data_IF_762879642092
#
_entry.id   IF_762879642092
#
_cell.length_a   1.000
_cell.length_b   1.000
_cell.length_c   1.000
_cell.angle_alpha   90.00
_cell.angle_beta   90.00
_cell.angle_gamma   90.00
#
_symmetry.space_group_name_H-M   'P 1'
#
loop_
_entity.id
_entity.type
_entity.pdbx_description
1 polymer ?
#
# COMPACT_ATOMS: atom_id res chain seq x y z
N UNK A 1 -61.52 1.76 28.14
CA UNK A 1 -60.63 0.22 27.55
C UNK A 1 -59.74 0.74 27.02
N UNK A 2 -58.44 0.97 27.45
CA UNK A 2 -57.12 0.82 26.92
C UNK A 2 -57.06 -0.09 25.92
N UNK A 3 -56.07 0.27 25.08
CA UNK A 3 -54.86 -0.39 24.92
C UNK A 3 -53.71 0.19 24.77
N UNK A 4 -52.62 0.19 25.46
CA UNK A 4 -50.82 -0.19 24.97
C UNK A 4 -50.66 0.74 24.21
N UNK A 5 -49.55 1.96 25.14
CA UNK A 5 -48.09 1.75 24.56
C UNK A 5 -47.21 1.01 23.63
N UNK A 6 -46.32 1.59 22.90
CA UNK A 6 -45.03 1.31 22.16
C UNK A 6 -44.41 2.04 22.06
N UNK A 7 -43.24 2.77 23.05
CA UNK A 7 -42.19 3.70 22.38
C UNK A 7 -41.25 2.87 22.03
N UNK A 8 -40.59 2.59 20.85
CA UNK A 8 -39.80 2.40 20.37
C UNK A 8 -38.76 3.43 20.32
N UNK A 9 -37.77 3.14 20.73
CA UNK A 9 -36.14 4.16 20.38
C UNK A 9 -36.43 4.32 18.75
N UNK A 10 -35.17 4.85 18.50
CA UNK A 10 -34.41 4.92 17.17
C UNK A 10 -33.61 4.78 17.89
N UNK A 11 -32.93 3.55 17.47
CA UNK A 11 -31.16 2.90 17.54
C UNK A 11 -30.52 4.12 16.36
N UNK A 12 -29.25 3.94 17.97
CA UNK A 12 -28.47 5.01 17.41
C UNK A 12 -27.58 3.87 16.01
N UNK A 13 -27.32 4.16 14.78
CA UNK A 13 -26.14 3.69 14.41
C UNK A 13 -24.92 4.04 14.59
N UNK A 14 -24.23 2.47 15.22
CA UNK A 14 -22.92 2.44 15.93
C UNK A 14 -21.95 3.23 14.91
N UNK A 15 -21.30 4.37 15.57
CA UNK A 15 -20.06 5.40 15.10
C UNK A 15 -19.04 4.25 14.62
N UNK A 16 -19.28 3.83 13.26
CA UNK A 16 -17.82 3.04 12.80
C UNK A 16 -16.88 4.10 12.61
N UNK A 17 -15.67 3.91 13.58
CA UNK A 17 -14.28 4.69 13.69
C UNK A 17 -13.50 4.29 12.86
N UNK A 18 -13.15 5.58 11.59
CA UNK A 18 -12.59 5.02 10.42
C UNK A 18 -11.22 4.69 11.29
N UNK A 19 -10.35 3.62 11.12
CA UNK A 19 -9.04 2.96 11.38
C UNK A 19 -8.08 3.73 10.01
N UNK A 20 -8.63 4.77 9.17
CA UNK A 20 -8.00 5.27 8.25
C UNK A 20 -7.52 6.99 8.66
N UNK A 21 -7.14 7.53 9.64
CA UNK A 21 -6.56 8.55 9.85
C UNK A 21 -5.06 7.98 9.23
N UNK A 22 -5.08 9.22 8.07
CA UNK A 22 -4.12 9.10 7.81
C UNK A 22 -3.19 10.50 8.12
N UNK A 23 -2.60 10.88 8.62
CA UNK A 23 -1.47 12.02 8.90
C UNK A 23 -1.03 12.68 8.14
N UNK A 24 -1.70 13.82 7.33
CA UNK A 24 -0.83 14.81 6.51
C UNK A 24 -0.70 15.80 7.18
N UNK A 25 0.99 16.10 8.01
CA UNK A 25 1.65 17.33 8.00
C UNK A 25 2.93 16.91 9.08
N UNK A 26 3.78 16.28 8.45
CA UNK A 26 4.49 17.00 8.89
C UNK A 26 6.47 17.14 8.06
N UNK A 27 6.13 18.59 7.36
CA UNK A 27 6.97 18.90 6.22
C UNK A 27 7.57 20.51 7.54
N UNK A 28 8.29 19.81 8.64
CA UNK A 28 8.53 20.09 9.46
C UNK A 28 10.31 19.84 9.37
N UNK A 29 11.23 20.54 8.66
CA UNK A 29 13.03 20.86 8.23
C UNK A 29 13.19 20.21 10.11
N UNK A 30 13.96 19.85 9.56
CA UNK A 30 15.26 19.64 10.65
C UNK A 30 16.84 19.48 10.37
N UNK A 31 17.34 20.52 9.72
CA UNK A 31 18.27 20.28 8.74
C UNK A 31 19.58 19.90 10.52
N UNK A 32 20.16 18.51 10.08
CA UNK A 32 21.24 18.29 11.16
C UNK A 32 22.43 19.08 10.06
N UNK A 33 23.27 19.90 10.76
CA UNK A 33 24.15 20.27 10.47
C UNK A 33 25.24 19.24 10.80
N UNK A 34 25.75 18.15 10.13
CA UNK A 34 27.11 17.07 10.28
C UNK A 34 27.75 18.26 10.05
N UNK A 35 28.55 18.57 11.72
CA UNK A 35 30.09 18.83 11.56
C UNK A 35 31.20 18.02 10.90
N UNK A 36 32.09 18.43 10.31
CA UNK A 36 32.92 17.25 10.20
C UNK A 36 34.04 17.14 11.20
N UNK A 37 34.29 16.13 11.61
CA UNK A 37 34.86 15.84 12.34
C UNK A 37 36.67 15.74 12.18
N UNK A 38 37.25 16.46 12.81
CA UNK A 38 38.73 16.55 11.93
C UNK A 38 39.50 15.26 12.77
N UNK A 39 40.78 15.02 11.16
CA UNK A 39 41.18 14.13 11.64
C UNK A 39 41.89 13.55 13.08
N UNK A 40 42.34 12.54 13.41
CA UNK A 40 43.69 12.67 14.79
C UNK A 40 44.98 12.96 14.41
N UNK A 41 44.77 14.06 14.96
CA UNK A 41 46.57 14.31 14.88
C UNK A 41 47.43 13.77 15.00
N UNK A 42 48.49 13.20 14.10
CA UNK A 42 49.72 12.19 14.15
C UNK A 42 50.72 13.21 15.17
N UNK A 43 50.94 12.66 16.20
CA UNK A 43 52.00 12.92 17.23
C UNK A 43 53.08 12.29 16.91
N UNK A 44 53.71 13.26 16.36
CA UNK A 44 55.20 12.75 15.93
C UNK A 44 56.07 12.22 16.83
N UNK A 45 56.83 11.12 17.21
CA UNK A 45 57.79 10.88 18.43
C UNK A 45 58.71 11.48 17.86
N UNK A 46 59.25 12.09 19.08
CA UNK A 46 60.43 12.92 19.69
C UNK A 46 61.65 12.26 19.56
N UNK A 47 62.78 12.31 19.06
CA UNK A 47 63.42 11.76 19.12
C UNK A 47 64.22 12.61 20.28
N UNK A 48 64.68 11.39 21.45
CA UNK A 48 65.99 11.63 22.04
C UNK A 48 67.10 10.62 21.54
N UNK A 49 67.72 12.00 21.39
CA UNK A 49 69.02 11.93 21.25
C UNK A 49 70.31 11.56 22.33
N UNK A 50 70.89 10.33 22.44
CA UNK A 50 72.20 10.24 23.38
C UNK A 50 72.55 11.08 23.63
N UNK A 51 73.49 10.74 24.93
CA UNK A 51 74.56 11.52 25.44
C UNK A 51 75.07 12.81 25.39
N UNK A 52 74.86 13.60 25.81
CA UNK A 52 76.30 14.16 26.59
C UNK A 52 76.58 13.63 27.79
N UNK A 53 77.33 12.54 27.96
CA UNK A 53 78.20 12.91 29.50
C UNK A 53 79.16 12.92 29.68
N UNK A 54 79.41 13.51 31.29
CA UNK A 54 80.23 14.88 31.70
C UNK A 54 81.92 14.48 31.09
N UNK A 55 82.68 15.38 30.94
CA UNK A 55 83.87 15.43 30.93
C UNK A 55 84.39 14.85 32.51
N UNK A 56 84.86 14.15 32.73
CA UNK A 56 85.34 13.85 34.33
C UNK A 56 87.22 13.74 33.86
N UNK A 57 87.38 15.10 34.34
CA UNK A 57 89.18 14.73 35.06
C UNK A 57 89.48 14.35 34.57
N UNK A 58 90.27 14.52 33.36
CA UNK A 58 91.97 13.84 33.35
C UNK A 58 92.70 14.72 34.45
N UNK A 59 93.01 14.10 35.03
CA UNK A 59 93.94 13.56 36.66
C UNK A 59 95.16 13.17 35.63
N UNK A 60 96.24 14.01 35.36
CA UNK A 60 97.53 13.68 35.23
C UNK A 60 97.87 13.79 36.45
N UNK A 61 98.48 12.38 36.93
CA UNK A 61 99.28 12.64 37.94
C UNK A 61 100.93 12.19 37.72
N UNK A 62 101.44 13.01 37.53
CA UNK A 62 102.99 12.84 37.47
C UNK A 62 103.19 12.71 39.05
N UNK A 63 103.15 11.26 39.94
CA UNK A 63 104.22 11.07 41.30
C UNK A 63 105.29 9.86 40.77
N UNK A 64 106.36 9.92 40.85
CA UNK A 64 107.32 9.23 41.17
C UNK A 64 107.23 8.15 42.11
N UNK A 65 106.96 6.97 41.67
CA UNK A 65 107.10 5.96 43.19
C UNK A 65 108.23 4.93 42.57
N UNK A 66 109.24 4.71 43.40
CA UNK A 66 110.17 3.62 43.12
C UNK A 66 109.52 2.87 44.17
N UNK A 67 109.60 1.52 43.91
CA UNK A 67 109.89 0.40 44.20
C UNK A 67 108.58 -0.33 45.32
N UNK A 68 108.00 -0.34 45.69
CA UNK A 68 107.76 -1.65 46.51
C UNK A 68 106.36 -2.36 46.47
N UNK A 69 106.17 -3.67 46.03
CA UNK A 69 105.46 -4.90 45.55
C UNK A 69 104.63 -4.87 46.92
N UNK A 70 103.21 -4.18 47.09
CA UNK A 70 102.51 -4.66 48.60
C UNK A 70 101.24 -5.81 47.88
N UNK A 71 101.08 -6.99 48.60
CA UNK A 71 100.06 -7.78 47.88
C UNK A 71 99.10 -7.74 48.16
N UNK A 72 98.58 -6.71 48.84
CA UNK A 72 97.55 -5.54 48.62
C UNK A 72 97.20 -5.29 47.13
N UNK A 73 97.76 -4.52 46.59
CA UNK A 73 97.47 -3.91 45.30
C UNK A 73 96.97 -5.32 44.20
N UNK A 74 97.71 -6.62 44.22
CA UNK A 74 97.19 -7.87 43.29
C UNK A 74 95.31 -7.84 43.61
N UNK A 75 95.32 -7.93 45.10
CA UNK A 75 93.96 -8.30 45.09
C UNK A 75 92.83 -7.20 44.86
N UNK A 76 93.57 -5.74 45.23
CA UNK A 76 92.75 -4.76 44.54
C UNK A 76 92.61 -4.89 42.70
N UNK A 77 93.52 -5.02 42.05
CA UNK A 77 93.16 -5.26 40.37
C UNK A 77 92.67 -6.25 40.10
N UNK A 78 92.73 -7.47 40.91
CA UNK A 78 91.87 -8.62 40.44
C UNK A 78 90.49 -8.27 40.74
N UNK A 79 89.94 -7.28 41.64
CA UNK A 79 88.94 -7.34 42.05
C UNK A 79 88.48 -6.25 40.74
N UNK A 80 89.25 -5.35 40.18
CA UNK A 80 88.78 -4.51 39.62
C UNK A 80 88.41 -4.66 38.28
N UNK A 81 89.74 -6.08 37.58
CA UNK A 81 89.37 -6.62 37.05
C UNK A 81 87.62 -7.38 36.84
N UNK A 82 87.60 -8.25 37.75
CA UNK A 82 86.42 -8.82 37.99
C UNK A 82 85.12 -8.06 37.49
N UNK A 83 85.50 -6.71 38.20
CA UNK A 83 84.31 -5.29 37.87
C UNK A 83 83.85 -5.27 36.49
N UNK A 84 85.12 -4.82 35.66
CA UNK A 84 85.15 -4.88 34.55
C UNK A 84 84.71 -5.90 33.86
N UNK A 85 84.93 -6.99 33.68
CA UNK A 85 84.63 -7.88 33.11
C UNK A 85 82.87 -7.95 33.63
N UNK A 86 82.71 -8.39 34.57
CA UNK A 86 81.10 -7.67 35.14
C UNK A 86 80.48 -6.87 34.41
N UNK A 87 80.78 -5.74 34.13
CA UNK A 87 80.75 -4.80 33.10
C UNK A 87 80.20 -4.81 32.22
N UNK A 88 81.36 -5.47 31.48
CA UNK A 88 81.32 -6.13 30.01
C UNK A 88 80.20 -7.12 29.70
N UNK A 89 80.23 -7.76 30.79
CA UNK A 89 79.12 -8.81 30.33
C UNK A 89 77.66 -8.35 30.94
N UNK A 90 76.95 -7.41 31.93
CA UNK A 90 75.94 -6.59 31.51
C UNK A 90 75.87 -5.73 30.35
N UNK A 91 76.87 -5.28 29.86
CA UNK A 91 76.65 -4.23 28.39
C UNK A 91 76.37 -5.38 27.44
N UNK A 92 77.20 -6.39 27.17
CA UNK A 92 77.18 -7.08 26.08
C UNK A 92 75.91 -8.04 26.60
N UNK A 93 75.30 -8.46 27.36
CA UNK A 93 73.73 -9.54 27.63
C UNK A 93 72.63 -8.27 27.58
N UNK A 94 73.10 -6.68 28.04
CA UNK A 94 72.17 -6.04 27.73
C UNK A 94 71.77 -5.62 26.38
N UNK A 95 72.85 -5.21 25.62
CA UNK A 95 72.58 -4.96 24.26
C UNK A 95 72.13 -6.06 23.37
N UNK A 96 72.41 -7.05 23.93
CA UNK A 96 71.79 -8.80 23.24
C UNK A 96 70.15 -8.38 23.71
N UNK A 97 70.44 -8.36 24.84
CA UNK A 97 68.30 -8.41 25.07
C UNK A 97 67.84 -7.29 24.63
N UNK A 98 68.31 -6.04 24.41
CA UNK A 98 67.91 -4.39 23.60
C UNK A 98 67.66 -5.57 22.05
N UNK A 99 68.69 -5.15 21.15
CA UNK A 99 68.86 -5.80 20.25
C UNK A 99 67.65 -6.89 19.34
N UNK A 100 67.55 -7.71 20.42
CA UNK A 100 66.23 -8.84 20.35
C UNK A 100 65.02 -8.47 20.54
N UNK A 101 65.07 -7.28 21.45
CA UNK A 101 63.65 -6.47 21.91
C UNK A 101 63.60 -5.95 20.30
N UNK A 102 64.28 -5.19 19.89
CA UNK A 102 63.89 -4.39 19.37
C UNK A 102 64.14 -5.13 17.78
N UNK A 103 64.12 -6.54 17.36
CA UNK A 103 64.11 -7.22 16.19
C UNK A 103 62.79 -7.95 16.47
N UNK A 104 62.46 -8.11 17.59
CA UNK A 104 61.02 -8.95 17.84
C UNK A 104 59.55 -7.15 17.83
N UNK A 105 60.15 -6.51 18.26
CA UNK A 105 59.34 -5.16 18.06
C UNK A 105 59.28 -4.56 16.67
N UNK A 106 59.92 -4.69 15.89
CA UNK A 106 60.03 -4.52 14.20
C UNK A 106 59.43 -5.25 13.24
N UNK A 107 60.13 -6.83 13.57
CA UNK A 107 59.13 -8.17 13.30
C UNK A 107 57.28 -8.10 13.67
N UNK A 108 57.42 -8.09 14.39
CA UNK A 108 55.77 -7.80 14.88
C UNK A 108 54.99 -6.40 14.28
N UNK A 109 55.88 -5.29 13.70
CA UNK A 109 54.86 -4.12 13.22
C UNK A 109 55.27 -4.37 11.56
N UNK A 110 55.65 -5.49 11.42
CA UNK A 110 56.02 -5.42 10.05
C UNK A 110 54.71 -6.78 9.93
N UNK A 111 54.91 -7.79 10.76
CA UNK A 111 53.42 -8.58 10.62
C UNK A 111 52.03 -7.67 10.17
N UNK A 112 51.93 -6.76 11.67
CA UNK A 112 51.16 -5.93 11.59
C UNK A 112 50.57 -5.11 10.69
N UNK A 113 51.61 -4.55 9.87
CA UNK A 113 51.42 -3.80 8.98
C UNK A 113 50.84 -4.50 7.38
N UNK A 114 51.26 -5.94 7.46
CA UNK A 114 51.01 -7.10 6.54
C UNK A 114 49.39 -7.10 6.55
N UNK A 115 49.07 -7.52 7.96
CA UNK A 115 47.83 -7.96 8.43
C UNK A 115 46.85 -7.23 8.00
N UNK A 116 47.46 -5.28 8.57
CA UNK A 116 46.23 -4.52 8.58
C UNK A 116 46.03 -4.21 6.46
N UNK A 117 47.20 -4.60 6.01
CA UNK A 117 47.09 -3.93 4.88
C UNK A 117 46.19 -4.92 3.41
N UNK A 118 46.17 -6.21 4.26
CA UNK A 118 45.21 -7.86 3.75
C UNK A 118 44.15 -7.04 4.44
N UNK A 119 43.72 -6.93 5.16
CA UNK A 119 42.23 -6.32 5.90
C UNK A 119 41.71 -5.23 4.88
N UNK A 120 42.79 -4.27 4.40
CA UNK A 120 42.25 -3.19 3.23
C UNK A 120 41.91 -3.94 1.83
N UNK A 121 42.70 -5.13 1.82
CA UNK A 121 42.27 -5.63 0.04
C UNK A 121 41.05 -6.07 0.42
N UNK A 122 40.91 -6.93 1.25
CA UNK A 122 39.45 -7.54 1.76
C UNK A 122 38.46 -6.48 1.47
N UNK A 123 38.65 -5.87 2.43
CA UNK A 123 37.40 -4.64 2.64
C UNK A 123 37.37 -3.95 1.46
N UNK A 124 38.10 -3.52 0.36
CA UNK A 124 37.71 -3.13 -1.09
C UNK A 124 37.34 -4.10 -1.60
N UNK A 125 37.76 -5.46 -1.85
CA UNK A 125 36.62 -6.23 -2.77
C UNK A 125 35.46 -6.51 -2.01
N UNK A 126 35.00 -6.26 -0.93
CA UNK A 126 33.68 -6.28 -0.37
C UNK A 126 33.09 -4.77 -0.70
N UNK A 127 33.73 -3.58 -0.79
CA UNK A 127 33.06 -2.80 -0.98
C UNK A 127 32.76 -2.27 -2.51
N UNK A 128 33.89 -2.98 -3.58
CA UNK A 128 33.30 -2.65 -4.87
C UNK A 128 32.08 -3.37 -5.31
N UNK A 129 31.57 -4.64 -4.61
CA UNK A 129 30.41 -5.34 -5.12
C UNK A 129 29.53 -4.36 -4.13
N UNK A 130 29.33 -3.65 -3.71
CA UNK A 130 28.43 -2.81 -2.68
C UNK A 130 28.28 -1.34 -3.34
N UNK A 131 29.61 -1.02 -4.11
CA UNK A 131 29.51 -0.25 -5.11
C UNK A 131 28.72 -0.24 -6.32
N UNK A 132 28.34 -0.79 -6.82
CA UNK A 132 27.90 -1.31 -8.01
C UNK A 132 26.53 -0.77 -7.80
N UNK A 133 26.36 0.50 -9.01
CA UNK A 133 25.08 1.32 -8.90
C UNK A 133 24.04 0.53 -9.00
N UNK A 134 22.64 0.65 -9.30
CA UNK A 134 21.54 0.17 -9.04
C UNK A 134 21.12 -0.10 -10.67
N UNK A 135 21.95 0.78 -11.23
CA UNK A 135 21.59 1.30 -13.37
C UNK A 135 22.55 -0.35 -13.70
N UNK A 136 23.47 -1.11 -13.14
CA UNK A 136 24.28 -2.08 -13.52
C UNK A 136 23.72 -3.72 -12.67
N UNK A 137 22.85 -3.55 -11.88
CA UNK A 137 22.16 -4.84 -11.01
C UNK A 137 21.55 -5.47 -12.16
N UNK A 138 21.87 -6.67 -12.55
CA UNK A 138 21.21 -7.34 -13.17
C UNK A 138 20.84 -8.47 -12.64
N UNK A 139 19.65 -8.78 -12.99
CA UNK A 139 18.49 -10.23 -12.15
C UNK A 139 18.52 -11.22 -13.30
N UNK A 140 19.16 -12.02 -12.88
CA UNK A 140 19.13 -13.64 -13.35
C UNK A 140 17.87 -13.84 -13.53
N UNK A 141 17.15 -14.36 -14.74
CA UNK A 141 15.91 -14.87 -14.47
C UNK A 141 15.86 -16.31 -13.81
N UNK A 142 15.80 -16.69 -12.51
CA UNK A 142 15.68 -18.15 -12.04
C UNK A 142 14.60 -19.14 -13.32
N UNK A 143 15.11 -20.22 -13.94
CA UNK A 143 14.18 -21.22 -15.01
C UNK A 143 13.16 -21.76 -14.07
N UNK A 144 11.60 -21.06 -14.30
CA UNK A 144 10.98 -21.71 -13.66
C UNK A 144 10.63 -23.44 -14.89
N UNK A 145 10.81 -24.50 -13.65
CA UNK A 145 11.41 -25.62 -13.72
C UNK A 145 10.59 -26.69 -14.74
N UNK A 146 9.86 -26.08 -15.58
CA UNK A 146 9.34 -26.99 -16.49
C UNK A 146 9.43 -26.76 -17.78
N UNK A 147 10.01 -26.23 -18.49
CA UNK A 147 10.29 -26.53 -20.32
C UNK A 147 11.96 -27.17 -20.01
N UNK A 148 12.43 -27.88 -20.42
CA UNK A 148 13.54 -27.78 -21.21
C UNK A 148 13.81 -27.83 -22.53
N UNK A 149 14.24 -26.00 -22.27
CA UNK A 149 15.19 -25.58 -23.54
C UNK A 149 15.70 -24.31 -22.53
N UNK A 150 16.89 -24.27 -22.44
CA UNK A 150 18.01 -23.84 -22.27
C UNK A 150 18.01 -22.28 -22.50
N UNK A 151 17.19 -21.78 -22.51
CA UNK A 151 17.27 -20.30 -23.30
C UNK A 151 18.20 -19.51 -22.27
N UNK A 152 19.09 -18.58 -23.48
CA UNK A 152 20.32 -18.38 -22.21
C UNK A 152 19.92 -17.08 -21.32
N UNK A 153 20.33 -17.61 -19.96
CA UNK A 153 19.98 -16.69 -18.66
C UNK A 153 20.14 -15.39 -18.86
N UNK A 154 18.90 -14.78 -19.06
CA UNK A 154 18.71 -13.47 -19.40
C UNK A 154 18.91 -12.46 -18.49
N UNK A 155 19.89 -12.45 -18.81
CA UNK A 155 20.06 -11.15 -17.03
C UNK A 155 19.34 -9.86 -17.64
N UNK A 156 18.27 -9.80 -16.97
CA UNK A 156 17.29 -8.45 -17.39
C UNK A 156 18.02 -7.36 -16.48
N UNK A 157 18.68 -6.26 -16.70
CA UNK A 157 18.73 -5.11 -16.15
C UNK A 157 17.07 -4.53 -14.99
N UNK A 158 17.65 -4.54 -13.74
CA UNK A 158 16.50 -4.07 -12.77
C UNK A 158 15.79 -3.12 -13.14
N UNK A 159 16.73 -2.07 -13.61
CA UNK A 159 15.86 -0.80 -13.74
C UNK A 159 15.18 -0.40 -14.99
N UNK A 160 15.19 -1.64 -16.25
CA UNK A 160 14.29 -2.09 -16.73
C UNK A 160 13.19 -2.67 -16.16
N UNK A 161 13.07 -3.73 -15.72
CA UNK A 161 11.93 -4.58 -14.83
C UNK A 161 11.13 -3.01 -14.31
N UNK A 162 11.64 -2.41 -13.50
CA UNK A 162 11.18 -1.60 -12.78
C UNK A 162 10.38 -0.64 -13.55
N UNK A 163 11.00 -0.02 -14.91
CA UNK A 163 10.28 0.56 -15.89
C UNK A 163 9.28 -0.26 -16.48
N UNK A 164 9.59 -1.38 -16.53
CA UNK A 164 7.69 -1.74 -17.65
C UNK A 164 7.28 -2.12 -16.35
N UNK A 165 7.04 -2.39 -15.16
CA UNK A 165 6.10 -2.40 -14.15
C UNK A 165 5.61 -1.17 -13.93
N UNK A 166 6.57 -0.20 -14.00
CA UNK A 166 5.69 0.93 -13.61
C UNK A 166 4.90 1.77 -15.19
N UNK A 167 5.68 1.78 -16.01
CA UNK A 167 4.46 1.61 -17.16
C UNK A 167 3.33 0.85 -17.00
N UNK A 168 3.41 -0.89 -16.71
CA UNK A 168 2.49 -1.67 -16.52
C UNK A 168 1.20 -0.74 -15.43
N UNK A 169 1.41 -0.42 -14.67
CA UNK A 169 0.78 0.06 -13.45
C UNK A 169 0.36 1.28 -14.08
N UNK A 170 0.78 2.02 -14.67
CA UNK A 170 0.03 3.37 -15.28
C UNK A 170 -0.63 2.92 -16.57
N UNK A 171 -0.53 1.93 -17.00
CA UNK A 171 -1.59 1.36 -17.95
C UNK A 171 -2.94 0.87 -17.24
N UNK A 172 -2.60 0.04 -16.47
CA UNK A 172 -3.77 -0.54 -15.55
C UNK A 172 -4.47 0.53 -14.50
N UNK A 173 -3.87 1.55 -14.14
CA UNK A 173 -4.07 2.91 -13.65
C UNK A 173 -5.41 3.93 -14.63
N UNK A 174 -5.13 3.83 -16.00
CA UNK A 174 -6.21 4.14 -16.95
C UNK A 174 -7.19 3.25 -17.21
N UNK A 175 -7.18 1.95 -17.41
CA UNK A 175 -8.17 0.92 -17.37
C UNK A 175 -9.19 1.41 -16.09
N UNK A 176 -8.71 1.05 -15.13
CA UNK A 176 -9.96 1.55 -13.67
C UNK A 176 -10.10 2.57 -13.83
N UNK A 177 -9.40 4.10 -14.33
CA UNK A 177 -10.30 5.09 -14.45
C UNK A 177 -11.16 5.03 -15.51
N UNK A 178 -11.33 4.22 -16.30
CA UNK A 178 -12.29 3.92 -17.50
C UNK A 178 -13.35 2.97 -16.73
N UNK A 179 -13.26 1.95 -16.25
CA UNK A 179 -13.69 1.07 -15.48
C UNK A 179 -14.85 1.85 -14.59
N UNK A 180 -14.18 2.88 -13.66
CA UNK A 180 -14.80 3.44 -12.64
C UNK A 180 -15.98 4.27 -13.66
N UNK A 181 -15.77 5.12 -14.69
CA UNK A 181 -16.57 6.09 -15.15
C UNK A 181 -17.36 5.11 -16.02
N UNK A 182 -17.52 3.98 -16.46
CA UNK A 182 -18.73 3.30 -16.82
C UNK A 182 -19.10 2.56 -15.68
N UNK A 183 -18.87 2.12 -15.02
CA UNK A 183 -19.44 2.00 -13.75
C UNK A 183 -20.16 3.03 -13.31
N UNK A 184 -19.98 4.48 -13.18
CA UNK A 184 -20.83 5.69 -12.42
C UNK A 184 -21.97 5.93 -13.51
N UNK A 185 -21.75 5.62 -14.78
CA UNK A 185 -22.34 5.99 -16.28
C UNK A 185 -23.94 5.07 -15.87
N UNK A 186 -23.37 3.52 -15.39
CA UNK A 186 -24.59 2.16 -15.07
C UNK A 186 -25.12 3.03 -13.85
N UNK A 187 -24.53 3.18 -13.26
CA UNK A 187 -25.52 3.98 -11.67
C UNK A 187 -26.10 4.82 -12.36
N UNK A 188 -26.12 5.70 -12.91
CA UNK A 188 -27.36 6.87 -13.90
C UNK A 188 -28.06 6.09 -14.13
N UNK A 189 -28.04 5.39 -15.10
CA UNK A 189 -28.73 4.59 -16.67
C UNK A 189 -29.28 4.02 -15.35
N UNK A 190 -29.26 2.98 -14.18
CA UNK A 190 -29.93 2.26 -13.32
C UNK A 190 -31.15 3.13 -12.60
N UNK A 191 -30.39 4.59 -12.29
CA UNK A 191 -31.08 5.33 -11.51
C UNK A 191 -31.99 5.75 -12.29
N UNK A 192 -32.20 6.41 -13.65
CA UNK A 192 -33.06 6.94 -15.13
C UNK A 192 -33.70 5.87 -14.85
N UNK A 193 -33.74 4.48 -15.01
CA UNK A 193 -34.94 3.36 -15.29
C UNK A 193 -35.40 3.30 -14.21
N UNK A 194 -35.25 3.50 -12.53
CA UNK A 194 -35.93 3.36 -11.58
C UNK A 194 -36.77 4.99 -11.76
N UNK A 195 -36.45 5.61 -12.03
CA UNK A 195 -37.21 7.19 -12.08
C UNK A 195 -38.43 6.76 -13.23
N UNK A 196 -38.03 5.93 -14.01
CA UNK A 196 -38.96 6.23 -15.35
C UNK A 196 -40.05 4.77 -14.93
N UNK A 197 -39.64 4.10 -13.96
CA UNK A 197 -40.72 2.99 -13.69
C UNK A 197 -41.43 3.52 -12.59
N UNK A 198 -40.59 4.38 -11.45
CA UNK A 198 -41.54 4.52 -9.94
C UNK A 198 -41.68 5.66 -10.17
N UNK A 199 -41.18 6.57 -10.65
CA UNK A 199 -41.51 8.34 -10.12
C UNK A 199 -40.17 8.59 -9.53
N UNK A 200 -40.17 9.81 -9.71
CA UNK A 200 -38.93 10.41 -8.69
C UNK A 200 -39.32 10.79 -7.67
N UNK A 201 -40.67 10.85 -7.43
CA UNK A 201 -40.82 10.93 -5.75
C UNK A 201 -40.39 9.72 -4.74
N UNK A 202 -41.14 7.96 -5.74
CA UNK A 202 -40.62 6.95 -4.98
C UNK A 202 -39.14 7.05 -4.65
N UNK A 203 -38.17 7.89 -5.41
CA UNK A 203 -36.57 7.71 -5.05
C UNK A 203 -35.87 8.41 -3.89
N UNK A 204 -35.16 8.03 -2.83
CA UNK A 204 -34.70 8.82 -2.28
C UNK A 204 -33.24 8.49 -2.58
N UNK A 205 -32.40 9.38 -3.44
CA UNK A 205 -31.49 9.75 -3.62
C UNK A 205 -30.63 10.23 -2.84
N UNK A 206 -30.01 9.89 -1.47
CA UNK A 206 -28.87 9.80 -0.58
C UNK A 206 -27.62 11.07 -1.47
N UNK A 207 -27.62 10.88 -2.45
CA UNK A 207 -25.99 11.46 -3.43
C UNK A 207 -26.56 12.90 -3.72
N UNK A 208 -28.03 13.13 -4.15
CA UNK A 208 -28.54 14.38 -4.40
C UNK A 208 -28.80 15.32 -3.38
N UNK A 209 -28.74 14.70 -1.87
CA UNK A 209 -29.17 15.56 -0.90
C UNK A 209 -28.06 16.16 0.13
N UNK A 210 -27.15 14.90 0.25
CA UNK A 210 -25.85 15.53 0.66
C UNK A 210 -24.43 15.16 0.52
N UNK A 211 -24.21 14.65 -0.84
CA UNK A 211 -23.47 13.72 -0.96
C UNK A 211 -22.30 14.71 -1.79
N UNK A 212 -20.80 14.94 -1.59
CA UNK A 212 -19.82 15.20 -2.31
C UNK A 212 -19.68 14.93 -3.64
N UNK A 213 -20.82 15.09 -5.05
CA UNK A 213 -20.31 14.58 -6.09
C UNK A 213 -19.31 15.83 -6.51
N UNK A 214 -18.61 15.04 -7.89
CA UNK A 214 -17.46 15.62 -8.22
C UNK A 214 -17.86 16.89 -9.42
N UNK A 215 -17.87 17.79 -9.20
CA UNK A 215 -18.00 18.75 -10.45
C UNK A 215 -19.03 18.26 -11.83
N UNK A 216 -19.91 18.64 -12.29
CA UNK A 216 -20.62 18.05 -13.64
C UNK A 216 -21.48 16.50 -13.22
N UNK A 217 -20.87 16.30 -12.43
CA UNK A 217 -21.91 14.27 -12.04
C UNK A 217 -23.11 14.63 -11.53
N UNK A 218 -23.62 15.90 -11.04
CA UNK A 218 -24.65 16.60 -10.14
C UNK A 218 -25.34 16.92 -11.21
N UNK A 219 -25.01 17.60 -12.12
CA UNK A 219 -25.76 18.08 -13.54
C UNK A 219 -26.43 16.84 -14.35
N UNK A 220 -25.64 15.98 -14.68
CA UNK A 220 -25.73 14.81 -15.59
C UNK A 220 -27.06 14.17 -15.09
N UNK A 221 -26.30 13.63 -13.60
CA UNK A 221 -27.65 12.87 -12.40
C UNK A 221 -28.91 13.80 -12.64
N UNK A 222 -28.92 14.71 -12.50
CA UNK A 222 -30.35 15.99 -12.53
C UNK A 222 -31.41 15.55 -13.87
N UNK A 223 -30.29 15.96 -15.08
CA UNK A 223 -30.43 15.85 -16.19
C UNK A 223 -31.02 14.37 -16.59
N UNK A 224 -30.50 13.21 -16.06
CA UNK A 224 -30.81 11.90 -16.43
C UNK A 224 -32.30 11.91 -15.65
N UNK A 225 -32.35 12.12 -13.95
CA UNK A 225 -33.36 12.12 -13.68
C UNK A 225 -34.25 12.68 -14.04
N UNK A 226 -34.23 13.94 -14.41
CA UNK A 226 -35.40 15.16 -15.24
C UNK A 226 -35.72 14.44 -16.51
N UNK A 227 -35.21 13.88 -17.51
CA UNK A 227 -35.69 13.35 -18.94
C UNK A 227 -36.24 12.09 -18.03
N UNK A 228 -35.90 10.97 -17.34
CA UNK A 228 -36.66 9.61 -16.91
C UNK A 228 -37.98 10.09 -16.35
N UNK A 229 -38.50 11.62 -15.39
CA UNK A 229 -39.35 11.80 -14.99
C UNK A 229 -40.37 12.32 -16.16
N UNK A 230 -39.72 12.75 -17.33
CA UNK A 230 -40.70 13.21 -18.22
C UNK A 230 -41.31 11.86 -18.62
N UNK A 231 -40.68 11.04 -19.42
CA UNK A 231 -41.22 9.39 -19.89
C UNK A 231 -42.06 9.41 -18.61
N UNK A 232 -41.95 9.08 -17.25
CA UNK A 232 -42.41 8.07 -16.62
C UNK A 232 -44.15 9.14 -16.36
N UNK A 233 -43.96 10.38 -16.37
CA UNK A 233 -45.17 11.05 -16.38
C UNK A 233 -46.11 10.95 -17.73
N UNK A 234 -45.39 10.98 -18.74
CA UNK A 234 -46.19 10.70 -20.25
C UNK A 234 -46.86 9.12 -20.39
N UNK A 235 -46.37 8.66 -19.74
CA UNK A 235 -46.35 6.91 -19.59
C UNK A 235 -47.82 6.88 -18.68
N UNK A 236 -47.43 7.85 -17.23
CA UNK A 236 -48.96 7.74 -16.45
C UNK A 236 -50.40 8.25 -17.27
N UNK A 237 -49.64 9.44 -17.84
CA UNK A 237 -51.16 10.07 -18.81
C UNK A 237 -51.47 9.39 -19.39
N UNK A 238 -50.70 8.58 -20.17
CA UNK A 238 -51.46 7.50 -21.11
C UNK A 238 -52.01 6.35 -20.20
N UNK A 239 -51.71 5.89 -19.63
CA UNK A 239 -52.60 4.84 -18.85
C UNK A 239 -53.74 5.40 -17.93
N UNK A 240 -53.54 6.18 -17.22
CA UNK A 240 -55.23 6.93 -16.62
C UNK A 240 -55.98 7.55 -17.72
N UNK A 241 -55.33 7.90 -18.98
CA UNK A 241 -56.39 8.25 -20.07
C UNK A 241 -57.38 6.89 -20.93
N UNK A 242 -56.39 5.83 -20.84
CA UNK A 242 -56.84 4.41 -21.32
C UNK A 242 -57.70 3.51 -20.15
N UNK A 243 -57.49 4.43 -18.67
CA UNK A 243 -58.40 3.85 -17.11
C UNK A 243 -59.74 4.66 -17.73
N UNK A 244 -59.86 5.72 -17.84
CA UNK A 244 -61.16 6.34 -18.31
C UNK A 244 -61.75 6.21 -19.30
N UNK A 245 -61.28 5.29 -20.63
CA UNK A 245 -61.88 5.22 -21.87
C UNK A 245 -62.19 3.61 -21.54
N UNK A 246 -61.30 2.95 -20.84
CA UNK A 246 -62.08 1.68 -20.27
C UNK A 246 -63.21 1.88 -19.47
N UNK A 247 -63.11 2.47 -18.78
CA UNK A 247 -64.07 2.43 -17.39
C UNK A 247 -65.53 3.30 -18.17
N UNK A 248 -65.48 3.92 -19.38
CA UNK A 248 -66.58 4.81 -20.10
C UNK A 248 -67.21 3.47 -21.28
N UNK A 249 -66.28 2.21 -21.43
CA UNK A 249 -66.63 1.30 -22.28
C UNK A 249 -67.21 0.69 -20.91
N UNK A 250 -66.71 0.14 -20.21
CA UNK A 250 -67.27 -0.78 -19.10
C UNK A 250 -68.94 0.06 -19.03
N UNK A 251 -69.34 1.13 -18.59
CA UNK A 251 -70.53 1.49 -18.65
C UNK A 251 -71.52 1.30 -19.93
N UNK A 252 -70.90 1.76 -20.87
CA UNK A 252 -71.59 1.74 -22.18
C UNK A 252 -71.90 -0.06 -22.79
N UNK A 253 -71.72 -0.76 -22.29
CA UNK A 253 -71.40 -1.70 -22.19
C UNK A 253 -72.11 -2.70 -20.92
N UNK A 254 -72.14 -2.14 -19.72
CA UNK A 254 -73.48 -2.01 -18.92
C UNK A 254 -74.72 -2.07 -19.44
N UNK A 255 -74.66 -0.48 -19.74
CA UNK A 255 -76.26 0.02 -20.46
C UNK A 255 -76.71 -0.91 -21.82
N UNK A 256 -75.79 -1.38 -22.69
CA UNK A 256 -76.56 -2.34 -23.70
C UNK A 256 -76.58 -3.34 -23.11
N UNK A 257 -76.03 -4.28 -22.05
CA UNK A 257 -76.71 -5.15 -21.66
C UNK A 257 -77.61 -5.16 -20.92
N UNK A 258 -78.19 -4.28 -20.06
CA UNK A 258 -79.37 -3.33 -19.73
C UNK A 258 -80.52 -3.81 -20.08
N UNK A 259 -80.13 -2.71 -21.77
CA UNK A 259 -81.09 -2.82 -23.02
C UNK A 259 -81.79 -4.10 -22.80
N UNK A 260 -80.51 -4.84 -23.81
CA UNK A 260 -80.92 -6.19 -24.32
C UNK A 260 -81.46 -7.32 -23.03
N UNK A 261 -81.12 -7.60 -21.78
CA UNK A 261 -81.92 -7.61 -20.66
C UNK A 261 -83.33 -7.20 -20.92
N UNK A 262 -83.73 -6.20 -20.83
CA UNK A 262 -85.18 -5.65 -21.32
C UNK A 262 -86.05 -6.10 -22.53
N UNK A 263 -85.11 -5.96 -23.10
CA UNK A 263 -85.78 -6.29 -24.82
C UNK A 263 -86.08 -8.13 -24.55
N UNK A 264 -84.90 -8.92 -24.26
CA UNK A 264 -85.68 -10.38 -23.89
C UNK A 264 -86.63 -10.54 -23.00
N UNK A 265 -86.33 -9.60 -21.93
CA UNK A 265 -88.12 -9.84 -20.86
C UNK A 265 -89.16 -9.63 -21.68
N UNK A 266 -89.14 -8.57 -22.70
CA UNK A 266 -90.09 -7.75 -22.80
C UNK A 266 -90.92 -8.79 -24.06
N UNK A 267 -89.60 -9.46 -24.66
CA UNK A 267 -90.43 -10.47 -26.04
C UNK A 267 -90.51 -11.36 -25.14
N UNK A 268 -90.19 -11.82 -23.84
CA UNK A 268 -90.83 -13.28 -23.40
C UNK A 268 -92.05 -13.06 -22.97
N UNK A 269 -92.11 -12.21 -22.22
CA UNK A 269 -93.74 -11.33 -21.89
C UNK A 269 -94.71 -11.77 -23.43
N UNK A 270 -94.72 -10.81 -24.57
CA UNK A 270 -95.46 -11.25 -25.52
C UNK A 270 -95.65 -12.21 -25.83
N UNK A 271 -94.46 -13.25 -25.85
CA UNK A 271 -94.37 -14.70 -26.24
C UNK A 271 -95.57 -15.89 -25.54
N UNK A 272 -95.56 -15.30 -23.99
CA UNK A 272 -96.62 -15.40 -23.19
C UNK A 272 -97.98 -15.60 -23.89
N UNK A 273 -97.89 -13.78 -23.79
CA UNK A 273 -99.49 -12.96 -24.19
C UNK A 273 -99.91 -13.99 -25.33
N UNK A 274 -98.95 -13.84 -26.27
CA UNK A 274 -99.51 -14.68 -27.89
C UNK A 274 -100.19 -16.23 -27.37
N UNK A 275 -99.27 -16.87 -26.52
CA UNK A 275 -98.94 -18.20 -26.55
C UNK A 275 -100.48 -18.52 -25.32
N UNK A 276 -100.79 -17.91 -24.12
CA UNK A 276 -101.78 -17.59 -23.63
C UNK A 276 -103.34 -17.30 -24.22
N UNK A 277 -103.38 -16.07 -25.62
CA UNK A 277 -104.45 -16.33 -26.61
C UNK A 277 -104.69 -17.02 -27.55
N UNK A 278 -103.55 -18.15 -27.98
CA UNK A 278 -103.41 -18.90 -29.07
C UNK A 278 -104.23 -20.10 -27.84
N UNK A 279 -103.99 -20.66 -27.30
CA UNK A 279 -105.01 -22.11 -26.01
C UNK A 279 -106.18 -20.90 -25.59
N UNK A 280 -106.62 -20.33 -25.22
CA UNK A 280 -107.78 -20.15 -24.74
C UNK A 280 -108.58 -20.11 -26.40
N UNK A 281 -108.27 -19.36 -27.35
CA UNK A 281 -109.07 -19.59 -28.70
C UNK A 281 -109.06 -20.91 -29.18
N UNK A 282 -108.00 -22.29 -28.94
CA UNK A 282 -108.25 -23.70 -28.93
C UNK A 282 -108.83 -23.47 -28.06
N UNK A 283 -109.12 -23.56 -26.91
CA UNK A 283 -109.99 -23.95 -25.69
C UNK A 283 -111.42 -23.41 -25.88
N UNK A 284 -111.72 -22.55 -26.54
CA UNK A 284 -112.92 -22.14 -27.32
C UNK A 284 -113.80 -23.17 -28.23
N UNK A 285 -112.83 -23.05 -29.29
CA UNK A 285 -112.52 -23.92 -30.31
C UNK A 285 -113.28 -25.53 -30.11
N UNK A 286 -112.54 -25.90 -28.68
CA UNK A 286 -112.77 -27.48 -28.44
C UNK A 286 -114.09 -27.77 -28.05
N UNK A 287 -114.35 -26.30 -26.88
CA UNK A 287 -115.72 -26.41 -25.97
C UNK A 287 -116.98 -26.22 -27.08
N UNK A 288 -116.94 -25.19 -28.52
CA UNK A 288 -117.68 -25.12 -29.89
C UNK A 288 -117.73 -26.00 -29.93
N UNK A 289 -116.78 -27.40 -30.07
CA UNK A 289 -117.19 -28.56 -30.88
C UNK A 289 -117.76 -29.71 -29.89
N UNK A 290 -116.93 -29.79 -28.46
CA UNK A 290 -118.46 -30.20 -28.02
C UNK A 290 -119.45 -30.24 -27.46
N UNK A 291 -120.12 -28.96 -27.57
CA UNK A 291 -121.30 -28.68 -27.86
C UNK A 291 -122.60 -28.69 -28.78
N UNK A 292 -121.51 -29.58 -29.78
CA UNK A 292 -122.56 -30.27 -31.23
C UNK A 292 -122.45 -31.16 -30.96
#
# INVERSE_FOLDING_TARGET
MEPANSKSHPAHPASVRSIFLRPRDAAARTRLDRQPVPPPKVTKPRRARCLDQPDYLRISKTRESNDHLDPSSILADKFAGSLDQYRENVESESKHKLDEVERNLVGGLEELTVDVETRFRTLAEIEEHLQRPFVAEALTKIPLATDTDQAPNDEVLLKDRISKFRALREEKEDVLCILWNEWEDIQFDLLGLAVEALGKQSIQVAQLQNGALKPGQRERLEKTIDSAQKIHDGVYHRHTALGQDLTGFEETMGQISNRTKKAATDMQQQYNVQKNKLFKGLMQSIEELAAL
#
